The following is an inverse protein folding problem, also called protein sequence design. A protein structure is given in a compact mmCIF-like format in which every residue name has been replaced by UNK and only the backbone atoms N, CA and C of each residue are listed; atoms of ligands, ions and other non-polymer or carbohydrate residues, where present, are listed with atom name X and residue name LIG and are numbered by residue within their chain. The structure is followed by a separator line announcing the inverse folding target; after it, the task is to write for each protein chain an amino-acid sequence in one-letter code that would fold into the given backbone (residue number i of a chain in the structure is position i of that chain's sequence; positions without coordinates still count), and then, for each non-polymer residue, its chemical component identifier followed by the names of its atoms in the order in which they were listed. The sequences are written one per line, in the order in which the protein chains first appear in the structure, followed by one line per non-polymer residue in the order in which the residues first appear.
data_IF_501588997719
#
_entry.id   IF_501588997719
#
_cell.length_a   1.000
_cell.length_b   1.000
_cell.length_c   1.000
_cell.angle_alpha   90.00
_cell.angle_beta   90.00
_cell.angle_gamma   90.00
#
_symmetry.space_group_name_H-M   'P 1'
#
loop_
_entity.id
_entity.type
_entity.pdbx_description
1 polymer ?
#
# COMPACT_ATOMS: atom_id res chain seq x y z
N UNK A 1 -34.39 -6.01 -30.72
CA UNK A 1 -34.15 -4.66 -29.38
C UNK A 1 -33.45 -5.32 -28.14
N UNK A 2 -33.61 -6.62 -27.69
CA UNK A 2 -33.19 -7.20 -26.18
C UNK A 2 -31.25 -7.07 -26.73
N UNK A 3 -30.72 -7.06 -27.49
CA UNK A 3 -29.72 -7.55 -27.67
C UNK A 3 -28.61 -6.27 -27.40
N UNK A 4 -29.35 -5.17 -27.49
CA UNK A 4 -28.50 -3.71 -28.13
C UNK A 4 -28.73 -3.38 -26.30
N UNK A 5 -30.26 -3.71 -25.60
CA UNK A 5 -30.03 -3.02 -24.39
C UNK A 5 -29.48 -3.66 -23.12
N UNK A 6 -29.01 -4.94 -23.26
CA UNK A 6 -27.59 -5.29 -22.87
C UNK A 6 -26.16 -5.06 -23.12
N UNK A 7 -25.76 -4.84 -24.03
CA UNK A 7 -24.40 -4.25 -24.52
C UNK A 7 -24.50 -2.51 -23.70
N UNK A 8 -25.34 -1.87 -23.78
CA UNK A 8 -25.37 -0.59 -23.27
C UNK A 8 -25.55 -0.91 -21.60
N UNK A 9 -26.01 -1.81 -21.29
CA UNK A 9 -26.28 -2.21 -19.76
C UNK A 9 -24.58 -2.28 -19.21
N UNK A 10 -24.03 -3.27 -20.00
CA UNK A 10 -22.14 -3.59 -19.87
C UNK A 10 -21.35 -2.46 -20.43
N UNK A 11 -21.49 -1.65 -20.96
CA UNK A 11 -21.20 -1.00 -21.18
C UNK A 11 -20.74 0.21 -20.24
N UNK A 12 -22.01 0.29 -19.18
CA UNK A 12 -22.79 1.12 -18.44
C UNK A 12 -22.16 0.74 -17.01
N UNK A 13 -21.74 -0.38 -17.43
CA UNK A 13 -21.15 -1.20 -15.97
C UNK A 13 -19.50 -1.03 -16.20
N UNK A 14 -18.68 -1.37 -17.43
CA UNK A 14 -17.44 -0.74 -17.15
C UNK A 14 -16.89 1.07 -17.51
N UNK A 15 -17.70 1.72 -17.05
CA UNK A 15 -17.80 2.99 -16.81
C UNK A 15 -17.91 3.46 -15.50
N UNK A 16 -18.42 2.49 -14.60
CA UNK A 16 -18.39 2.62 -13.17
C UNK A 16 -16.93 2.20 -12.73
N UNK A 17 -16.48 1.37 -13.20
CA UNK A 17 -15.38 1.36 -12.91
C UNK A 17 -13.88 2.01 -12.59
N UNK A 18 -14.01 3.06 -13.74
CA UNK A 18 -13.15 3.96 -13.97
C UNK A 18 -12.74 5.01 -12.82
N UNK A 19 -13.29 4.87 -11.56
CA UNK A 19 -13.31 5.87 -10.61
C UNK A 19 -13.63 4.88 -9.41
N UNK A 20 -12.66 4.08 -9.40
CA UNK A 20 -13.22 2.90 -7.79
C UNK A 20 -11.27 2.57 -8.20
N UNK A 21 -11.54 1.88 -7.01
CA UNK A 21 -10.20 2.07 -6.13
C UNK A 21 -10.59 0.23 -5.52
N UNK A 22 -9.81 -0.39 -5.63
CA UNK A 22 -9.77 -2.29 -5.21
C UNK A 22 -8.86 -2.71 -4.65
N UNK A 23 -8.53 -2.64 -3.53
CA UNK A 23 -7.39 -2.79 -2.36
C UNK A 23 -7.82 -4.55 -2.08
N UNK A 24 -6.66 -5.60 -2.64
CA UNK A 24 -6.83 -6.70 -1.86
C UNK A 24 -5.18 -7.09 -1.19
N UNK A 25 -5.14 -7.04 -0.33
CA UNK A 25 -4.23 -7.57 1.19
C UNK A 25 -4.56 -9.00 1.66
N UNK A 26 -2.70 -9.02 1.67
CA UNK A 26 -2.53 -10.42 2.44
C UNK A 26 -1.18 -9.92 3.47
N UNK A 27 -1.18 -10.67 4.51
CA UNK A 27 -0.20 -10.86 5.53
C UNK A 27 -0.37 -12.61 6.00
N UNK A 28 1.49 -12.91 6.48
CA UNK A 28 1.67 -13.99 7.29
C UNK A 28 1.98 -13.67 7.99
N UNK A 29 1.20 -12.40 8.80
CA UNK A 29 1.77 -12.19 10.02
C UNK A 29 0.40 -12.48 11.10
N UNK A 30 0.63 -13.43 11.84
CA UNK A 30 0.17 -14.52 12.93
C UNK A 30 -0.94 -13.17 13.59
N UNK A 31 -0.71 -12.51 14.08
CA UNK A 31 -0.64 -11.38 14.70
C UNK A 31 -1.61 -10.05 14.55
N UNK A 32 -1.76 -10.35 13.11
CA UNK A 32 -2.35 -9.37 12.51
C UNK A 32 -3.99 -10.01 12.28
N UNK A 33 -4.15 -11.47 12.35
CA UNK A 33 -5.38 -11.91 12.25
C UNK A 33 -6.48 -12.02 13.34
N UNK A 34 -7.30 -11.21 12.95
CA UNK A 34 -9.06 -10.60 14.12
C UNK A 34 -8.37 -9.56 13.99
N UNK A 35 -7.41 -8.72 13.50
CA UNK A 35 -7.37 -7.09 13.79
C UNK A 35 -8.09 -6.06 12.51
N UNK A 36 -8.43 -5.56 13.17
CA UNK A 36 -9.24 -4.11 12.65
C UNK A 36 -8.34 -3.50 11.83
N UNK A 37 -8.22 -3.29 10.20
CA UNK A 37 -7.52 -2.47 9.44
C UNK A 37 -8.11 -1.02 9.24
N UNK A 38 -7.74 0.34 9.24
CA UNK A 38 -8.10 1.65 8.72
C UNK A 38 -7.42 1.63 7.44
N UNK A 39 -8.36 2.06 6.59
CA UNK A 39 -7.97 3.16 5.72
C UNK A 39 -8.03 4.54 5.87
N UNK A 40 -6.90 5.54 5.76
CA UNK A 40 -7.02 6.93 5.94
C UNK A 40 -6.38 7.67 4.99
N UNK A 41 -6.77 9.14 4.49
CA UNK A 41 -6.29 9.94 3.56
C UNK A 41 -5.86 10.54 4.57
N UNK A 42 -4.87 11.52 3.63
CA UNK A 42 -4.17 12.89 5.06
C UNK A 42 -4.90 14.19 4.18
N UNK A 43 -6.21 15.20 4.98
CA UNK A 43 -6.71 16.19 4.39
C UNK A 43 -6.71 17.33 5.64
N UNK A 44 -6.49 18.26 5.03
CA UNK A 44 -6.18 19.47 6.28
C UNK A 44 -5.07 19.15 7.46
N UNK A 45 -4.05 18.46 7.37
CA UNK A 45 -3.44 18.06 8.12
C UNK A 45 -3.90 16.94 8.86
N UNK A 46 -5.07 16.29 8.96
CA UNK A 46 -5.85 15.28 9.68
C UNK A 46 -5.96 14.46 9.04
N UNK A 47 -5.68 12.90 9.89
CA UNK A 47 -6.22 11.58 9.15
C UNK A 47 -7.83 11.47 9.10
N UNK A 48 -8.13 11.15 8.03
CA UNK A 48 -9.70 11.12 7.86
C UNK A 48 -9.62 9.63 7.67
N UNK A 49 -10.53 9.06 7.97
CA UNK A 49 -11.14 7.68 7.71
C UNK A 49 -11.31 7.34 6.78
N UNK A 50 -11.32 6.33 5.75
CA UNK A 50 -11.92 6.13 4.27
C UNK A 50 -12.79 4.87 4.42
N UNK A 51 -12.02 3.84 5.00
CA UNK A 51 -12.77 2.51 5.03
C UNK A 51 -12.02 1.94 5.94
N UNK A 52 -12.67 0.70 6.55
CA UNK A 52 -11.81 0.11 7.30
C UNK A 52 -12.79 -1.83 6.87
N UNK A 53 -11.83 -2.20 7.44
CA UNK A 53 -11.83 -4.01 7.31
C UNK A 53 -11.20 -5.04 8.14
N UNK A 54 -11.84 -6.09 8.55
CA UNK A 54 -10.96 -6.79 9.35
C UNK A 54 -9.94 -7.77 8.70
N UNK A 55 -9.00 -8.59 9.44
CA UNK A 55 -7.97 -9.34 8.64
C UNK A 55 -8.50 -10.82 9.44
N UNK A 56 -9.20 -11.56 8.32
CA UNK A 56 -9.31 -12.80 8.29
C UNK A 56 -8.72 -14.09 7.74
N UNK A 57 -8.16 -14.77 8.17
CA UNK A 57 -7.16 -16.15 7.57
C UNK A 57 -6.21 -15.52 6.72
N UNK A 58 -5.86 -14.14 7.25
CA UNK A 58 -4.13 -13.48 6.94
C UNK A 58 -5.13 -12.90 5.31
N UNK A 59 -6.17 -12.15 4.87
CA UNK A 59 -6.41 -11.90 3.77
C UNK A 59 -7.40 -10.50 4.50
N UNK A 60 -7.12 -9.45 4.01
CA UNK A 60 -8.27 -8.07 4.05
C UNK A 60 -8.02 -7.74 2.82
N UNK A 61 -9.61 -6.49 2.78
CA UNK A 61 -9.90 -5.75 1.28
C UNK A 61 -11.01 -4.36 1.99
N UNK A 62 -9.92 -3.59 0.64
CA UNK A 62 -10.57 -1.94 1.07
C UNK A 62 -11.48 -1.75 -0.32
N UNK A 63 -12.42 -1.46 -0.68
CA UNK A 63 -13.34 -1.11 -1.88
C UNK A 63 -13.75 0.30 -1.68
N UNK A 64 -14.02 1.04 -3.20
CA UNK A 64 -14.39 2.53 -2.90
C UNK A 64 -14.24 3.44 -4.08
N UNK A 65 -14.96 4.52 -4.12
CA UNK A 65 -14.64 5.48 -4.84
C UNK A 65 -13.74 6.13 -4.47
N UNK A 66 -12.77 6.68 -5.74
CA UNK A 66 -12.21 7.92 -5.79
C UNK A 66 -12.00 8.94 -6.80
N UNK A 67 -11.93 10.03 -6.48
CA UNK A 67 -12.71 11.32 -7.89
C UNK A 67 -10.95 11.93 -8.07
N UNK A 68 -10.32 11.61 -7.32
CA UNK A 68 -8.57 12.22 -7.67
C UNK A 68 -7.36 11.38 -6.74
N UNK A 69 -6.12 11.64 -7.41
CA UNK A 69 -5.58 10.49 -6.70
C UNK A 69 -5.05 11.04 -5.05
N UNK A 70 -4.99 10.40 -4.08
CA UNK A 70 -4.49 10.76 -3.05
C UNK A 70 -3.57 9.89 -2.25
N UNK A 71 -2.65 10.43 -1.46
CA UNK A 71 -1.95 9.71 -0.65
C UNK A 71 -2.85 9.08 0.50
N UNK A 72 -2.67 7.64 1.08
CA UNK A 72 -3.21 6.80 2.08
C UNK A 72 -2.47 6.24 2.64
N UNK A 73 -2.68 5.79 3.93
CA UNK A 73 -1.94 4.94 4.71
C UNK A 73 -2.91 3.85 5.46
N UNK A 74 -2.42 2.93 5.49
CA UNK A 74 -3.43 1.54 6.30
C UNK A 74 -2.66 2.16 7.45
N UNK A 75 -3.60 1.77 8.93
CA UNK A 75 -3.69 2.00 9.78
C UNK A 75 -3.59 -0.07 10.71
N UNK A 76 -3.04 0.57 11.80
CA UNK A 76 -3.91 -0.77 12.60
C UNK A 76 -3.94 -0.17 14.31
N UNK A 77 -5.02 0.00 14.68
CA UNK A 77 -5.35 1.05 16.33
C UNK A 77 -4.76 2.30 15.76
N UNK A 78 -3.95 3.02 15.82
CA UNK A 78 -3.37 4.00 16.36
C UNK A 78 -2.06 4.04 15.42
N UNK A 79 -1.53 3.16 14.84
CA UNK A 79 -0.13 2.72 14.18
C UNK A 79 -0.27 2.80 12.62
N UNK A 80 0.29 3.76 11.78
CA UNK A 80 0.52 3.40 10.63
C UNK A 80 1.67 1.98 10.59
N UNK A 81 0.96 1.29 9.69
CA UNK A 81 1.14 0.17 8.89
C UNK A 81 1.99 0.50 7.75
N UNK A 82 1.29 1.41 6.49
CA UNK A 82 1.59 1.39 5.42
C UNK A 82 1.22 2.01 4.31
N UNK A 83 1.84 3.08 4.15
CA UNK A 83 1.62 3.80 2.92
C UNK A 83 1.45 3.52 1.69
N UNK A 84 0.52 4.45 0.76
CA UNK A 84 -0.17 4.03 -0.56
C UNK A 84 -0.44 5.40 -1.13
N UNK A 85 -0.76 4.84 -2.38
CA UNK A 85 -1.60 5.81 -3.25
C UNK A 85 -2.41 5.57 -3.25
N UNK A 86 -3.66 5.89 -3.43
CA UNK A 86 -5.28 5.60 -3.42
C UNK A 86 -5.56 5.87 -4.67
N UNK A 87 -5.58 5.12 -5.75
CA UNK A 87 -5.69 5.52 -7.24
C UNK A 87 -6.89 4.41 -7.97
N UNK A 88 -7.51 4.89 -8.83
CA UNK A 88 -8.48 3.68 -9.66
C UNK A 88 -7.66 2.73 -9.77
N UNK A 89 -8.06 1.82 -9.91
CA UNK A 89 -7.72 0.31 -10.03
C UNK A 89 -7.44 -0.60 -8.81
N UNK A 90 -6.90 -2.10 -9.58
CA UNK A 90 -6.81 -3.27 -8.17
C UNK A 90 -5.25 -3.04 -8.06
N UNK A 91 -5.15 -2.54 -6.53
CA UNK A 91 -4.29 -2.43 -5.60
C UNK A 91 -3.85 -3.43 -4.99
N UNK A 92 -2.64 -4.24 -4.97
CA UNK A 92 -2.12 -4.98 -4.01
C UNK A 92 -1.09 -5.16 -2.94
N UNK A 93 -1.59 -5.60 -1.99
CA UNK A 93 -1.05 -5.54 -0.77
C UNK A 93 -0.56 -6.38 0.15
N UNK A 94 1.10 -6.51 0.50
CA UNK A 94 1.39 -7.41 0.85
C UNK A 94 2.04 -7.11 2.11
N UNK A 95 1.54 -7.59 3.28
CA UNK A 95 2.32 -7.31 5.05
C UNK A 95 2.85 -8.88 5.56
N UNK A 96 4.08 -8.75 5.35
CA UNK A 96 4.76 -9.77 5.87
C UNK A 96 5.77 -9.07 7.02
N UNK A 97 6.19 -9.94 7.88
CA UNK A 97 6.65 -9.59 8.98
C UNK A 97 8.33 -9.11 8.77
N UNK A 98 8.73 -9.66 7.21
CA UNK A 98 10.18 -9.04 6.31
C UNK A 98 9.99 -8.11 5.70
N UNK A 99 8.82 -8.22 5.36
CA UNK A 99 8.80 -6.84 3.74
C UNK A 99 6.95 -6.92 3.77
N UNK A 100 7.40 -5.21 3.43
CA UNK A 100 5.80 -4.51 3.05
C UNK A 100 5.80 -4.30 1.45
N UNK A 101 4.97 -4.66 0.58
CA UNK A 101 5.01 -4.89 -0.86
C UNK A 101 3.76 -3.76 -1.05
N UNK A 102 3.42 -2.77 -1.84
CA UNK A 102 2.43 -2.16 -2.59
C UNK A 102 2.51 -2.30 -3.74
N UNK A 103 1.30 -2.51 -5.00
CA UNK A 103 1.67 -2.53 -6.12
C UNK A 103 0.32 -2.66 -7.27
N UNK A 104 0.84 -3.09 -8.67
CA UNK A 104 -0.69 -3.15 -9.41
C UNK A 104 -1.33 -1.97 -9.88
N UNK A 105 -0.90 -0.62 -9.47
CA UNK A 105 -1.01 0.10 -10.15
C UNK A 105 -0.18 1.29 -10.56
N UNK A 106 0.16 1.93 -11.61
CA UNK A 106 1.05 2.77 -11.80
C UNK A 106 1.91 3.36 -10.55
N UNK A 107 1.08 4.48 -9.71
CA UNK A 107 1.80 5.40 -8.91
C UNK A 107 2.36 4.28 -7.42
N UNK A 108 1.52 3.19 -7.58
CA UNK A 108 1.79 2.25 -6.53
C UNK A 108 3.02 1.94 -6.48
N UNK A 109 3.27 1.16 -8.08
CA UNK A 109 4.08 0.49 -8.29
C UNK A 109 5.57 1.38 -8.07
N UNK A 110 5.36 2.70 -8.73
CA UNK A 110 6.53 3.63 -8.48
C UNK A 110 6.86 3.81 -7.18
N UNK A 111 5.51 4.20 -6.37
CA UNK A 111 6.01 4.17 -4.71
C UNK A 111 6.84 3.48 -4.26
N UNK A 112 7.06 2.25 -4.32
CA UNK A 112 7.60 0.70 -3.75
C UNK A 112 8.86 0.88 -4.59
N UNK A 113 8.98 1.01 -5.58
CA UNK A 113 10.18 1.35 -6.30
C UNK A 113 11.05 2.11 -5.46
N UNK A 114 10.61 3.81 -5.17
CA UNK A 114 11.27 4.66 -4.48
C UNK A 114 11.60 4.18 -3.19
N UNK A 115 10.62 3.26 -2.46
CA UNK A 115 11.32 2.93 -1.18
C UNK A 115 12.35 1.91 -0.89
N UNK A 116 12.13 0.82 -2.06
CA UNK A 116 13.06 -0.39 -2.17
C UNK A 116 14.38 0.52 -2.47
N UNK A 117 14.62 1.83 -3.81
CA UNK A 117 16.01 2.28 -4.12
C UNK A 117 16.34 2.43 -2.56
N UNK A 118 15.66 3.44 -1.89
CA UNK A 118 15.57 4.24 -0.48
C UNK A 118 16.72 2.92 0.59
N UNK A 119 15.81 1.82 0.45
CA UNK A 119 16.52 0.85 1.44
C UNK A 119 17.82 0.72 1.09
N UNK A 120 18.34 0.16 -0.17
CA UNK A 120 19.02 0.29 -0.58
C UNK A 120 20.42 1.35 -0.35
N UNK A 121 20.12 2.13 -0.88
CA UNK A 121 20.35 3.83 -0.22
C UNK A 121 21.27 3.43 1.09
N UNK A 122 20.87 3.23 1.72
CA UNK A 122 20.56 3.51 3.57
C UNK A 122 21.39 2.09 3.88
N UNK A 123 21.16 1.12 3.11
CA UNK A 123 22.05 -0.27 3.59
C UNK A 123 23.24 -0.33 3.16
N UNK A 124 23.62 0.18 2.02
CA UNK A 124 25.11 0.91 1.62
C UNK A 124 26.21 1.82 2.39
N UNK A 125 24.77 2.89 2.75
CA UNK A 125 25.41 3.96 3.72
C UNK A 125 26.31 3.18 4.62
N UNK A 126 25.39 2.27 5.53
CA UNK A 126 25.64 1.83 6.74
C UNK A 126 26.20 0.77 6.77
N UNK A 127 26.77 0.29 5.42
CA UNK A 127 28.20 -0.91 5.47
C UNK A 127 29.15 0.46 5.10
N UNK A 128 28.98 1.17 4.26
CA UNK A 128 30.38 2.62 4.64
C UNK A 128 30.81 2.91 5.88
N UNK A 129 29.78 3.17 6.48
CA UNK A 129 29.75 3.36 7.53
C UNK A 129 30.88 2.60 8.72
N UNK A 130 30.43 1.20 8.57
CA UNK A 130 31.01 0.25 9.00
C UNK A 130 32.34 -0.17 8.72
N UNK A 131 32.66 -0.19 7.53
CA UNK A 131 33.95 -0.35 6.93
C UNK A 131 34.80 1.18 7.40
N UNK A 132 34.40 2.21 7.51
CA UNK A 132 35.34 3.22 7.70
C UNK A 132 35.52 2.89 9.55
N UNK A 133 34.49 2.86 10.23
CA UNK A 133 35.03 2.36 12.05
C UNK A 133 35.89 1.51 12.14
N UNK A 134 36.04 0.14 10.97
CA UNK A 134 36.46 -0.71 10.81
C UNK A 134 38.59 -0.42 10.61
N UNK A 135 38.25 0.24 9.90
CA UNK A 135 39.58 0.90 9.57
C UNK A 135 39.92 1.75 10.50
N UNK A 136 39.35 3.02 10.86
CA UNK A 136 39.96 3.52 11.92
C UNK A 136 40.26 2.41 13.46
N UNK A 137 39.77 1.35 13.59
CA UNK A 137 40.01 0.67 14.50
C UNK A 137 41.09 -0.17 14.33
N UNK A 138 41.01 -0.74 13.17
CA UNK A 138 42.61 -1.65 12.35
C UNK A 138 44.08 -0.02 12.17
N UNK A 139 43.57 0.81 12.39
CA UNK A 139 44.79 1.73 11.56
C UNK A 139 45.40 2.76 13.05
N UNK A 140 44.83 2.21 14.39
CA UNK A 140 45.26 2.95 15.35
C UNK A 140 46.69 2.13 16.44
N UNK A 141 47.18 1.64 15.30
CA UNK A 141 48.20 0.92 15.79
C UNK A 141 49.52 1.85 15.17
#
# INVERSE_FOLDING_TARGET
MNRIFYAFIALMALASCANSYDISGTSNVSTLDGRMLYLKILENNDFKNVDSCDVVHGQFHFQGSVDSMKMANIFMDDDLVLPLVLESGSITVKLDDTQQVVSGTPMNDKLFGFFKKYQQIQNQLRELVHKHDQAIMNGSD
#
